data_IF_469223452404
#
_entry.id   IF_469223452404
#
_cell.length_a   1.000
_cell.length_b   1.000
_cell.length_c   1.000
_cell.angle_alpha   90.00
_cell.angle_beta   90.00
_cell.angle_gamma   90.00
#
_symmetry.space_group_name_H-M   'P 1'
#
loop_
_entity.id
_entity.type
_entity.pdbx_description
1 polymer ?
#
# COMPACT_ATOMS: atom_id res chain seq x y z
N UNK A 1 -3.70 -3.83 -21.83
CA UNK A 1 -4.40 -5.12 -22.90
C UNK A 1 -3.81 -6.07 -21.98
N UNK A 2 -4.39 -7.34 -21.70
CA UNK A 2 -4.75 -8.50 -20.72
C UNK A 2 -2.78 -9.25 -20.97
N UNK A 3 -2.33 -9.27 -20.18
CA UNK A 3 -1.05 -10.06 -20.47
C UNK A 3 -1.06 -11.43 -20.18
N UNK A 4 -1.64 -12.26 -21.06
CA UNK A 4 -1.46 -13.48 -21.44
C UNK A 4 -0.41 -14.20 -20.79
N UNK A 5 -0.21 -15.40 -20.52
CA UNK A 5 0.90 -16.58 -19.35
C UNK A 5 1.01 -17.31 -20.37
N UNK A 6 2.09 -17.48 -21.35
CA UNK A 6 2.51 -18.31 -21.92
C UNK A 6 3.14 -19.58 -21.47
N UNK A 7 2.91 -20.68 -21.82
CA UNK A 7 3.57 -21.54 -21.94
C UNK A 7 5.02 -21.74 -22.89
N UNK A 8 6.24 -22.09 -22.13
CA UNK A 8 7.18 -22.57 -23.22
C UNK A 8 7.18 -22.63 -24.27
N UNK A 9 6.16 -23.69 -24.49
CA UNK A 9 5.75 -24.79 -26.00
C UNK A 9 5.08 -23.36 -26.68
N UNK A 10 3.86 -22.61 -26.18
CA UNK A 10 3.40 -21.74 -26.56
C UNK A 10 4.34 -20.39 -27.26
N UNK A 11 5.10 -20.11 -26.39
CA UNK A 11 6.58 -18.93 -26.54
C UNK A 11 7.06 -19.64 -27.62
N UNK A 12 7.26 -20.74 -27.46
CA UNK A 12 8.63 -21.51 -28.73
C UNK A 12 7.88 -21.50 -30.22
N UNK A 13 6.53 -21.56 -30.15
CA UNK A 13 5.91 -21.30 -31.39
C UNK A 13 5.50 -20.13 -31.94
N UNK A 14 5.47 -19.27 -30.95
CA UNK A 14 5.38 -17.58 -31.38
C UNK A 14 6.57 -17.14 -31.97
N UNK A 15 7.79 -16.99 -31.20
CA UNK A 15 8.78 -16.83 -31.53
C UNK A 15 9.22 -17.61 -32.71
N UNK A 16 8.99 -19.11 -33.33
CA UNK A 16 9.71 -20.17 -33.87
C UNK A 16 11.03 -20.51 -33.72
N UNK A 17 11.19 -20.95 -31.96
CA UNK A 17 12.26 -21.44 -31.62
C UNK A 17 12.12 -22.91 -31.29
N UNK A 18 13.16 -23.33 -30.96
CA UNK A 18 12.55 -24.99 -29.88
C UNK A 18 12.21 -24.10 -28.74
N UNK A 19 11.65 -25.53 -27.82
CA UNK A 19 11.22 -25.31 -26.54
C UNK A 19 12.86 -25.34 -25.51
N UNK A 20 13.76 -25.78 -26.37
CA UNK A 20 15.48 -26.09 -25.34
C UNK A 20 15.66 -24.88 -25.65
N UNK A 21 15.55 -24.08 -26.92
CA UNK A 21 16.20 -22.48 -27.11
C UNK A 21 15.61 -22.02 -26.29
N UNK A 22 14.24 -21.82 -25.86
CA UNK A 22 13.55 -21.04 -25.07
C UNK A 22 13.66 -21.16 -23.25
N UNK A 23 13.79 -22.43 -23.06
CA UNK A 23 14.85 -22.92 -22.00
C UNK A 23 15.86 -22.64 -21.25
N UNK A 24 16.98 -22.49 -22.86
CA UNK A 24 18.30 -21.75 -22.22
C UNK A 24 17.65 -20.19 -22.38
N UNK A 25 17.19 -19.54 -23.28
CA UNK A 25 17.15 -18.12 -23.27
C UNK A 25 16.30 -17.60 -21.62
N UNK A 26 15.98 -18.17 -20.90
CA UNK A 26 15.09 -17.98 -19.60
C UNK A 26 16.03 -18.48 -18.71
N UNK A 27 16.94 -19.70 -19.30
CA UNK A 27 18.01 -20.02 -17.54
C UNK A 27 19.30 -18.45 -17.93
N UNK A 28 19.58 -17.88 -18.72
CA UNK A 28 20.64 -17.08 -19.76
C UNK A 28 20.12 -15.96 -18.89
N UNK A 29 19.08 -15.87 -18.32
CA UNK A 29 18.10 -14.28 -18.30
C UNK A 29 17.80 -13.26 -19.13
N UNK A 30 18.08 -14.22 -21.05
CA UNK A 30 17.75 -12.87 -21.91
C UNK A 30 16.37 -12.85 -21.85
N UNK A 31 15.26 -14.30 -21.34
CA UNK A 31 13.82 -14.02 -21.83
C UNK A 31 13.67 -14.16 -20.31
N UNK A 32 12.55 -13.05 -19.50
CA UNK A 32 12.12 -13.09 -18.47
C UNK A 32 11.11 -13.74 -18.42
N UNK A 33 10.91 -14.93 -17.02
CA UNK A 33 9.97 -16.10 -16.81
C UNK A 33 9.85 -16.06 -15.41
N UNK A 34 8.91 -16.04 -15.32
CA UNK A 34 8.11 -16.66 -13.85
C UNK A 34 7.69 -18.47 -13.27
N UNK A 35 8.41 -18.72 -12.43
CA UNK A 35 7.85 -20.02 -12.24
C UNK A 35 6.43 -20.32 -11.35
N UNK A 36 5.13 -21.26 -12.27
CA UNK A 36 4.32 -21.79 -11.80
C UNK A 36 4.45 -22.62 -10.80
N UNK A 37 4.67 -22.71 -10.00
CA UNK A 37 4.70 -23.93 -8.82
C UNK A 37 6.21 -24.77 -9.22
N UNK A 38 6.83 -25.73 -8.98
CA UNK A 38 7.63 -26.43 -9.10
C UNK A 38 8.33 -26.78 -10.60
N UNK A 39 7.59 -26.68 -11.43
CA UNK A 39 8.02 -27.75 -12.76
C UNK A 39 7.69 -27.13 -13.77
N UNK A 40 7.16 -25.82 -13.73
CA UNK A 40 6.62 -25.14 -15.03
C UNK A 40 7.20 -23.53 -15.33
N UNK A 41 7.67 -23.01 -16.27
CA UNK A 41 8.21 -21.88 -16.66
C UNK A 41 6.70 -21.35 -17.31
N UNK A 42 6.37 -19.72 -17.10
CA UNK A 42 5.33 -18.58 -17.72
C UNK A 42 6.23 -17.27 -18.28
N UNK A 43 6.02 -16.96 -19.37
CA UNK A 43 6.11 -16.02 -19.90
C UNK A 43 5.27 -15.01 -19.92
N UNK A 44 5.11 -13.61 -19.74
CA UNK A 44 4.46 -12.54 -19.84
C UNK A 44 4.59 -12.18 -21.48
N UNK A 45 3.37 -11.72 -22.49
CA UNK A 45 3.61 -11.41 -23.89
C UNK A 45 4.22 -10.08 -23.84
N UNK A 46 4.52 -9.44 -22.89
CA UNK A 46 4.90 -8.40 -22.96
C UNK A 46 6.52 -8.67 -22.94
N UNK A 47 7.17 -9.54 -21.77
CA UNK A 47 8.50 -10.28 -21.64
C UNK A 47 8.88 -10.73 -23.23
N UNK A 48 8.23 -11.15 -23.79
CA UNK A 48 8.23 -11.78 -25.48
C UNK A 48 8.50 -10.71 -26.15
N UNK A 49 7.48 -9.30 -26.29
CA UNK A 49 7.92 -8.26 -26.73
C UNK A 49 9.13 -7.13 -26.52
N UNK A 50 9.60 -7.40 -25.11
CA UNK A 50 10.66 -7.00 -25.21
C UNK A 50 11.82 -7.60 -25.56
N UNK A 51 12.03 -9.06 -25.70
CA UNK A 51 13.02 -9.51 -26.43
C UNK A 51 13.01 -9.77 -28.27
N UNK A 52 11.86 -9.41 -28.33
CA UNK A 52 11.65 -9.36 -30.07
C UNK A 52 12.56 -7.52 -30.30
N UNK A 53 12.07 -6.77 -29.85
CA UNK A 53 12.45 -5.51 -29.75
C UNK A 53 14.08 -5.43 -29.61
N UNK A 54 14.25 -6.58 -28.58
CA UNK A 54 15.88 -5.40 -28.23
C UNK A 54 16.91 -6.87 -29.10
N UNK A 55 16.31 -7.75 -29.93
CA UNK A 55 16.57 -8.42 -31.14
C UNK A 55 16.64 -7.89 -32.22
N UNK A 56 15.53 -7.34 -32.48
CA UNK A 56 15.02 -6.58 -33.84
C UNK A 56 15.82 -4.95 -34.69
N UNK A 57 16.98 -4.54 -33.57
CA UNK A 57 18.24 -3.80 -33.66
C UNK A 57 18.68 -3.81 -34.47
N UNK A 58 18.86 -5.63 -35.15
CA UNK A 58 19.89 -6.00 -35.67
C UNK A 58 19.57 -5.66 -37.64
N UNK A 59 18.70 -5.16 -38.11
CA UNK A 59 18.49 -4.74 -39.15
C UNK A 59 17.78 -2.93 -39.53
N UNK A 60 19.19 -2.38 -40.55
CA UNK A 60 18.89 -1.24 -40.93
C UNK A 60 18.23 -1.22 -42.16
N UNK A 61 17.49 -0.23 -42.67
CA UNK A 61 17.18 0.00 -44.01
C UNK A 61 17.15 1.32 -43.87
N UNK A 62 18.10 1.94 -44.76
CA UNK A 62 17.93 3.34 -45.23
C UNK A 62 16.84 3.52 -46.07
N UNK A 63 15.88 4.89 -45.92
CA UNK A 63 15.05 5.48 -46.69
C UNK A 63 15.15 7.24 -46.02
N UNK A 64 15.78 7.84 -46.89
CA UNK A 64 15.67 8.92 -47.44
C UNK A 64 14.93 10.46 -46.40
N UNK A 65 16.41 11.46 -46.01
CA UNK A 65 15.86 12.40 -45.16
C UNK A 65 14.89 13.67 -46.36
N UNK A 66 13.81 13.90 -45.43
CA UNK A 66 13.14 15.35 -46.23
C UNK A 66 13.04 15.87 -44.38
N UNK A 67 13.62 17.71 -44.45
CA UNK A 67 13.47 18.65 -43.28
C UNK A 67 12.05 18.16 -43.09
N UNK A 68 11.91 17.99 -41.72
CA UNK A 68 10.49 18.79 -40.79
C UNK A 68 11.15 19.77 -40.48
N UNK A 69 10.42 20.98 -40.60
CA UNK A 69 10.59 21.86 -39.35
C UNK A 69 10.72 21.69 -37.81
N UNK A 70 12.06 22.36 -37.53
CA UNK A 70 11.97 22.95 -36.43
C UNK A 70 10.86 23.18 -35.22
N UNK A 71 9.85 22.36 -34.99
CA UNK A 71 9.02 22.31 -33.84
C UNK A 71 9.28 23.08 -32.48
N UNK A 72 8.97 23.26 -31.65
CA UNK A 72 10.02 23.96 -30.45
C UNK A 72 9.55 23.12 -29.02
N UNK A 73 11.15 22.63 -28.53
CA UNK A 73 11.41 21.73 -27.83
C UNK A 73 10.41 21.54 -26.42
N UNK A 74 10.11 20.53 -26.03
CA UNK A 74 9.29 19.97 -25.48
C UNK A 74 10.41 19.44 -24.52
N UNK A 75 10.86 20.02 -23.77
CA UNK A 75 11.76 19.61 -22.54
C UNK A 75 11.24 18.05 -21.99
N UNK A 76 11.15 16.94 -21.91
CA UNK A 76 11.13 15.93 -21.55
C UNK A 76 11.46 15.82 -20.18
N UNK A 77 10.76 16.46 -19.27
CA UNK A 77 11.19 15.96 -17.63
C UNK A 77 10.92 14.67 -17.29
N UNK A 78 12.25 14.83 -16.79
CA UNK A 78 12.53 12.99 -16.01
C UNK A 78 11.18 12.76 -14.92
N UNK A 79 10.52 12.11 -14.98
CA UNK A 79 9.67 11.53 -13.58
C UNK A 79 10.44 11.65 -12.34
N UNK A 80 10.13 12.03 -11.44
CA UNK A 80 10.79 12.49 -10.07
C UNK A 80 10.94 10.85 -9.98
N UNK A 81 11.74 10.15 -9.28
CA UNK A 81 12.58 9.09 -8.72
C UNK A 81 12.00 8.38 -7.37
N UNK A 82 11.29 7.77 -7.14
CA UNK A 82 10.96 7.83 -6.15
C UNK A 82 11.64 6.23 -4.95
N UNK A 83 11.98 6.54 -3.95
CA UNK A 83 12.26 5.41 -2.99
C UNK A 83 11.56 5.22 -1.90
N UNK A 84 10.57 4.32 -1.74
CA UNK A 84 9.75 3.77 -0.88
C UNK A 84 10.28 2.57 0.93
N UNK A 85 10.57 3.13 1.46
CA UNK A 85 10.69 2.34 3.20
C UNK A 85 9.47 1.87 3.68
N UNK A 86 9.47 0.74 4.01
CA UNK A 86 8.32 -0.33 4.47
C UNK A 86 7.37 0.10 3.67
N UNK A 87 7.27 -0.33 2.13
CA UNK A 87 5.98 -0.23 1.16
C UNK A 87 5.23 -1.15 1.37
N UNK A 88 5.15 -2.16 2.42
CA UNK A 88 4.05 -2.72 2.55
C UNK A 88 3.56 -3.65 0.99
N UNK A 89 2.01 -3.72 1.08
CA UNK A 89 1.68 -4.16 -0.56
C UNK A 89 1.93 -3.36 -1.64
N UNK A 90 2.17 -1.97 -1.38
CA UNK A 90 2.37 -0.91 -2.67
C UNK A 90 1.10 0.04 -2.57
N UNK A 91 0.13 0.28 -1.79
CA UNK A 91 -0.83 0.87 -1.64
C UNK A 91 -0.34 2.52 -1.85
N UNK A 92 0.52 3.61 -0.97
CA UNK A 92 1.27 4.26 -1.05
C UNK A 92 1.59 4.28 -2.45
N UNK A 93 2.85 3.39 -2.93
CA UNK A 93 3.40 3.34 -3.95
C UNK A 93 3.24 3.79 -4.96
N UNK A 94 2.18 2.71 -5.11
CA UNK A 94 0.90 3.03 -6.54
C UNK A 94 0.16 4.11 -6.50
N UNK A 95 0.03 4.70 -6.06
CA UNK A 95 -0.94 6.21 -6.11
C UNK A 95 0.32 7.34 -6.60
N UNK A 96 1.64 7.10 -5.65
CA UNK A 96 2.71 7.71 -6.26
C UNK A 96 2.98 7.31 -7.89
N UNK A 97 2.91 5.87 -8.06
CA UNK A 97 3.19 5.90 -9.91
C UNK A 97 1.85 6.18 -10.84
N UNK A 98 0.82 6.31 -10.12
CA UNK A 98 -0.32 6.80 -10.55
C UNK A 98 -0.24 8.58 -11.00
N UNK A 99 0.26 9.16 -10.42
CA UNK A 99 0.87 10.41 -10.52
C UNK A 99 1.68 10.57 -10.90
N UNK A 100 2.21 10.02 -11.95
CA UNK A 100 3.75 10.29 -12.75
C UNK A 100 5.38 9.76 -11.92
N UNK A 101 5.44 9.19 -10.84
CA UNK A 101 6.22 9.07 -10.26
C UNK A 101 6.93 7.74 -10.40
N UNK A 102 8.33 7.66 -10.91
CA UNK A 102 9.15 6.29 -11.07
C UNK A 102 9.90 5.85 -10.16
N UNK A 103 9.48 4.92 -9.76
CA UNK A 103 9.81 3.79 -8.18
C UNK A 103 11.25 3.24 -8.81
N UNK A 104 12.14 3.60 -7.82
CA UNK A 104 13.92 2.94 -8.21
C UNK A 104 13.98 2.00 -7.32
N UNK A 105 13.23 2.26 -6.37
CA UNK A 105 13.90 1.33 -5.22
C UNK A 105 12.59 1.54 -4.11
N UNK A 106 12.38 0.00 -3.60
CA UNK A 106 11.04 0.06 -2.55
C UNK A 106 11.98 -1.47 -1.98
N UNK A 107 11.49 -1.32 -0.11
CA UNK A 107 11.50 -2.44 1.01
C UNK A 107 10.47 -2.63 1.56
N UNK A 108 10.35 -3.78 1.69
CA UNK A 108 9.46 -4.71 2.75
C UNK A 108 9.83 -5.63 3.30
N UNK A 109 10.35 -5.83 4.55
CA UNK A 109 10.49 -7.26 5.03
C UNK A 109 9.33 -8.67 4.90
N UNK A 110 8.35 -8.00 4.94
CA UNK A 110 6.95 -8.70 5.04
C UNK A 110 6.85 -9.91 3.99
N UNK A 111 6.94 -11.11 4.55
CA UNK A 111 7.01 -11.94 2.79
C UNK A 111 5.93 -11.69 2.02
N UNK A 112 4.81 -11.47 2.84
CA UNK A 112 3.04 -11.82 2.11
C UNK A 112 3.05 -10.26 1.27
N UNK A 113 3.76 -9.29 2.00
CA UNK A 113 3.69 -7.88 1.49
C UNK A 113 4.69 -7.99 0.25
N UNK A 114 5.59 -8.50 0.27
CA UNK A 114 6.42 -8.75 -1.03
C UNK A 114 6.03 -9.48 -2.00
N UNK A 115 5.33 -10.52 -1.93
CA UNK A 115 4.82 -11.34 -2.77
C UNK A 115 3.82 -10.16 -3.28
N UNK A 116 3.05 -9.79 -3.32
CA UNK A 116 1.98 -9.12 -3.66
C UNK A 116 2.18 -7.45 -3.89
N UNK A 117 3.34 -6.95 -3.93
CA UNK A 117 4.26 -5.92 -4.56
C UNK A 117 4.47 -6.22 -6.16
N UNK A 118 5.39 -6.93 -5.52
CA UNK A 118 6.26 -8.35 -6.74
C UNK A 118 4.95 -8.59 -7.95
N UNK A 119 4.37 -8.34 -7.31
CA UNK A 119 3.13 -9.20 -8.72
C UNK A 119 2.36 -7.95 -9.36
N UNK A 120 2.66 -6.82 -8.53
CA UNK A 120 2.23 -5.67 -8.79
C UNK A 120 2.94 -4.29 -9.55
N UNK A 121 4.07 -4.64 -8.99
CA UNK A 121 4.79 -3.38 -9.19
C UNK A 121 5.78 -3.28 -9.21
N UNK A 122 6.84 -4.65 -9.26
CA UNK A 122 8.29 -5.20 -9.35
C UNK A 122 8.98 -5.85 -8.45
N UNK A 123 10.52 -4.94 -8.69
CA UNK A 123 11.22 -5.64 -8.15
C UNK A 123 11.26 -4.39 -6.13
N UNK A 124 11.40 -5.77 -5.44
CA UNK A 124 11.31 -5.15 -3.65
C UNK A 124 12.45 -5.63 -3.11
N UNK A 125 13.12 -4.69 -2.37
CA UNK A 125 14.72 -5.61 -1.20
C UNK A 125 13.50 -5.80 0.08
N UNK A 126 13.86 -6.96 0.13
CA UNK A 126 13.63 -8.15 1.31
C UNK A 126 13.79 -8.10 2.31
N UNK A 127 14.91 -7.11 2.50
CA UNK A 127 16.17 -7.36 3.62
C UNK A 127 15.40 -6.85 4.50
N UNK A 128 15.68 -7.11 6.19
CA UNK A 128 15.11 -6.05 6.62
C UNK A 128 15.73 -4.60 7.03
N UNK A 129 15.06 -3.33 7.15
CA UNK A 129 16.00 -1.90 6.49
C UNK A 129 16.86 -1.69 7.98
N UNK A 130 17.07 -2.55 9.33
CA UNK A 130 18.25 -2.44 9.62
C UNK A 130 19.64 -2.81 9.04
N UNK A 131 19.46 -3.92 8.46
CA UNK A 131 20.43 -4.54 7.27
C UNK A 131 20.72 -4.28 6.06
N UNK A 132 19.80 -3.18 5.89
CA UNK A 132 20.10 -2.12 4.51
C UNK A 132 21.65 -1.22 4.57
N UNK A 133 22.34 -1.40 3.99
CA UNK A 133 23.51 -0.03 3.50
C UNK A 133 23.02 0.47 2.93
N UNK A 134 23.09 2.45 3.01
CA UNK A 134 22.67 3.37 2.32
C UNK A 134 23.15 2.86 1.12
N UNK A 135 24.43 3.03 0.41
CA UNK A 135 25.21 2.52 -0.53
C UNK A 135 23.95 2.00 -1.56
N UNK A 136 23.31 0.61 -1.26
CA UNK A 136 22.85 0.13 -1.63
C UNK A 136 21.46 0.67 -2.56
N UNK A 137 20.92 1.98 -1.90
CA UNK A 137 19.95 2.16 -2.16
C UNK A 137 20.15 3.66 -3.21
N UNK A 138 19.57 3.43 -4.69
CA UNK A 138 19.96 4.74 -5.74
C UNK A 138 19.49 5.53 -4.90
N UNK A 139 20.47 6.67 -5.56
CA UNK A 139 19.44 8.29 -4.96
C UNK A 139 17.93 8.35 -5.90
N UNK A 140 17.19 9.05 -5.43
CA UNK A 140 15.88 9.48 -5.75
C UNK A 140 15.57 11.17 -5.16
N UNK A 141 14.62 11.25 -6.10
CA UNK A 141 13.76 12.81 -5.59
C UNK A 141 13.02 12.76 -4.07
N UNK A 142 12.25 11.84 -4.21
CA UNK A 142 11.55 11.44 -3.33
C UNK A 142 11.46 10.43 -2.14
N UNK A 143 11.49 10.60 -1.28
CA UNK A 143 11.53 9.29 -0.21
C UNK A 143 10.21 9.11 1.17
N UNK A 144 9.32 8.14 0.63
CA UNK A 144 8.18 7.59 1.00
C UNK A 144 8.77 6.80 2.60
N UNK A 145 8.13 6.77 3.68
CA UNK A 145 7.95 5.80 4.66
C UNK A 145 7.00 5.83 5.44
N UNK A 146 6.59 4.57 6.08
CA UNK A 146 5.08 4.20 6.32
C UNK A 146 5.35 3.54 7.59
N UNK A 147 6.77 3.82 8.31
CA UNK A 147 7.37 3.36 9.64
C UNK A 147 6.45 2.74 10.84
N UNK A 148 6.68 1.22 11.06
CA UNK A 148 5.38 0.79 12.16
C UNK A 148 5.81 2.04 13.55
N UNK A 149 4.51 2.41 14.27
CA UNK A 149 4.36 3.41 14.81
C UNK A 149 3.67 2.53 16.34
N UNK A 150 4.46 1.70 17.83
CA UNK A 150 4.28 1.54 18.75
C UNK A 150 4.79 2.49 19.10
N UNK A 151 4.16 2.65 20.85
CA UNK A 151 4.38 3.39 21.74
C UNK A 151 5.69 3.15 22.24
N UNK A 152 6.74 3.81 21.89
CA UNK A 152 8.25 3.98 22.95
C UNK A 152 8.02 3.51 24.94
N UNK A 153 6.71 4.10 24.90
CA UNK A 153 6.66 4.43 26.31
C UNK A 153 5.92 3.59 26.73
N UNK A 154 5.16 1.99 26.26
CA UNK A 154 4.60 1.18 26.76
C UNK A 154 5.86 -0.23 27.15
N UNK A 155 6.84 0.03 27.14
CA UNK A 155 7.90 -0.50 28.28
C UNK A 155 7.60 -0.71 29.28
N UNK A 156 6.97 -0.13 30.25
CA UNK A 156 6.96 -0.63 31.74
C UNK A 156 6.59 -2.17 32.02
N UNK A 157 7.94 -3.01 32.89
CA UNK A 157 7.76 -3.89 33.13
C UNK A 157 8.52 -4.87 32.30
N UNK A 158 9.42 -5.03 31.96
CA UNK A 158 10.42 -6.05 31.65
C UNK A 158 11.86 -5.86 30.83
N UNK A 159 12.93 -5.39 31.92
CA UNK A 159 14.32 -5.25 31.48
C UNK A 159 14.76 -6.35 30.46
N UNK A 160 15.22 -5.42 29.57
CA UNK A 160 16.28 -5.71 28.62
C UNK A 160 15.45 -6.84 27.07
N UNK A 161 15.88 -5.67 26.46
CA UNK A 161 15.73 -5.43 24.52
C UNK A 161 16.26 -4.53 24.47
N UNK A 162 17.15 -4.16 23.60
CA UNK A 162 16.88 -2.57 23.21
C UNK A 162 15.69 -2.27 22.16
N UNK A 163 15.14 -1.41 22.22
CA UNK A 163 13.80 -1.37 21.71
C UNK A 163 13.87 -0.87 20.15
N UNK A 164 14.03 -2.47 19.49
CA UNK A 164 14.32 -2.49 18.29
C UNK A 164 13.23 -1.77 17.22
N UNK A 165 12.32 -1.11 17.99
CA UNK A 165 11.12 -0.28 16.77
C UNK A 165 11.59 1.01 16.81
N UNK A 166 11.95 1.68 17.84
CA UNK A 166 12.70 2.91 18.21
C UNK A 166 13.60 3.18 16.79
N UNK A 167 14.32 2.18 16.74
CA UNK A 167 15.21 1.79 15.54
C UNK A 167 14.87 2.37 14.25
N UNK A 168 14.09 1.97 13.66
CA UNK A 168 12.96 2.14 12.45
C UNK A 168 12.78 3.80 12.33
N UNK A 169 12.50 4.31 13.09
CA UNK A 169 12.52 5.98 12.66
C UNK A 169 13.89 6.65 12.67
N UNK A 170 14.85 5.92 13.18
CA UNK A 170 16.23 6.04 12.87
C UNK A 170 17.04 5.31 11.90
N UNK A 171 16.64 4.61 11.29
CA UNK A 171 16.65 3.80 10.17
C UNK A 171 16.71 5.12 8.82
N UNK A 172 15.21 5.70 8.99
CA UNK A 172 15.21 6.64 7.81
C UNK A 172 15.77 7.87 8.23
N UNK A 173 15.87 8.11 9.65
CA UNK A 173 16.67 9.48 9.34
C UNK A 173 18.31 9.04 8.66
N UNK A 174 18.75 7.99 8.99
CA UNK A 174 20.06 7.86 8.64
C UNK A 174 20.16 7.55 7.23
N UNK A 175 19.26 7.00 6.34
CA UNK A 175 18.74 7.17 4.88
C UNK A 175 18.74 8.22 4.39
N UNK A 176 18.01 9.12 5.21
CA UNK A 176 17.62 10.91 4.23
C UNK A 176 18.60 11.60 4.86
N UNK A 177 19.31 11.38 5.74
CA UNK A 177 20.92 12.26 6.08
C UNK A 177 21.56 12.12 4.54
N UNK A 178 21.96 10.74 4.55
CA UNK A 178 23.14 10.73 3.20
C UNK A 178 22.15 11.07 1.83
N UNK A 179 20.82 10.67 1.79
CA UNK A 179 20.24 10.37 0.41
C UNK A 179 20.17 11.97 -0.15
N UNK A 180 19.67 12.89 0.74
CA UNK A 180 18.87 13.84 1.12
C UNK A 180 18.27 14.17 -0.33
N UNK A 181 16.33 13.30 -0.27
CA UNK A 181 16.12 14.17 -1.64
C UNK A 181 15.74 14.84 -1.72
N UNK A 182 14.49 15.75 -2.50
CA UNK A 182 13.81 16.76 -2.71
C UNK A 182 12.63 16.55 -1.70
N UNK A 183 12.00 15.36 -1.37
CA UNK A 183 10.64 15.68 -0.52
C UNK A 183 10.99 14.84 -0.17
N UNK A 184 10.15 14.26 1.26
CA UNK A 184 10.27 13.47 2.10
C UNK A 184 8.59 13.21 2.92
N UNK A 185 8.14 12.10 2.98
CA UNK A 185 6.45 11.75 2.94
C UNK A 185 6.84 10.36 3.95
N UNK A 186 6.05 11.28 5.17
CA UNK A 186 5.97 10.24 6.29
C UNK A 186 4.26 9.64 6.71
N UNK A 187 4.17 8.61 6.60
CA UNK A 187 2.65 8.39 6.71
C UNK A 187 2.48 7.52 8.05
N UNK A 188 1.54 7.90 8.84
CA UNK A 188 1.16 7.21 9.95
C UNK A 188 0.04 7.27 10.56
N UNK A 189 -0.28 6.29 11.82
CA UNK A 189 -1.54 6.10 12.45
C UNK A 189 -1.90 7.49 12.97
N UNK A 190 -3.37 7.78 13.69
CA UNK A 190 -3.41 9.18 14.81
C UNK A 190 -2.55 9.02 16.12
N UNK A 191 -2.32 7.77 16.75
CA UNK A 191 -1.97 7.45 17.72
C UNK A 191 -0.72 8.12 17.98
N UNK A 192 0.06 8.26 16.70
CA UNK A 192 1.50 8.91 16.72
C UNK A 192 0.99 11.00 17.16
N UNK A 193 0.39 11.19 17.13
CA UNK A 193 0.17 12.39 17.70
C UNK A 193 0.19 12.59 18.81
N UNK A 194 -0.14 11.66 19.87
CA UNK A 194 -0.02 11.72 20.98
C UNK A 194 1.13 10.84 21.75
N UNK A 195 2.07 9.98 20.82
CA UNK A 195 2.93 9.23 21.57
C UNK A 195 4.51 10.22 21.31
N UNK A 196 4.77 9.75 22.59
CA UNK A 196 6.21 10.41 23.85
C UNK A 196 7.03 9.50 22.99
N UNK A 197 8.36 10.12 22.81
CA UNK A 197 9.36 10.26 22.60
C UNK A 197 10.09 9.33 23.71
N UNK A 198 11.74 8.91 23.43
CA UNK A 198 12.56 8.15 24.80
C UNK A 198 12.82 9.12 25.82
N UNK A 199 12.58 10.90 25.53
CA UNK A 199 13.30 11.85 26.08
C UNK A 199 12.04 12.05 26.40
N UNK A 200 10.37 11.97 26.08
CA UNK A 200 9.36 12.56 26.96
C UNK A 200 8.83 14.06 26.04
N UNK A 201 9.89 14.17 25.18
CA UNK A 201 8.78 15.12 24.13
C UNK A 201 7.68 14.45 23.11
N UNK A 202 7.05 15.39 22.06
CA UNK A 202 6.15 14.82 21.68
C UNK A 202 6.77 14.11 20.21
N UNK A 203 6.80 12.97 19.62
CA UNK A 203 7.49 12.49 19.00
C UNK A 203 6.79 13.50 17.29
N UNK A 204 5.79 14.30 17.28
CA UNK A 204 5.71 15.14 16.21
C UNK A 204 6.74 15.74 16.22
N UNK A 205 6.85 16.67 17.42
CA UNK A 205 8.00 17.50 17.87
C UNK A 205 9.57 17.52 16.87
N UNK A 206 9.98 16.03 17.66
CA UNK A 206 11.10 15.43 17.28
C UNK A 206 10.91 15.44 15.69
N UNK A 207 10.50 14.49 14.89
CA UNK A 207 10.09 14.40 13.33
C UNK A 207 10.63 15.11 12.90
N UNK A 208 9.66 17.01 13.36
CA UNK A 208 9.97 18.13 12.79
C UNK A 208 11.22 18.46 13.10
N UNK A 209 11.67 18.64 14.52
CA UNK A 209 13.26 19.02 14.55
C UNK A 209 14.49 18.28 13.68
N UNK A 210 14.23 17.01 14.08
CA UNK A 210 15.09 16.31 12.98
C UNK A 210 15.28 16.54 11.63
N UNK A 211 14.38 16.61 10.89
CA UNK A 211 14.43 16.62 9.36
C UNK A 211 14.73 18.12 9.30
N UNK A 212 14.44 19.15 10.14
CA UNK A 212 14.63 20.59 10.25
C UNK A 212 15.58 21.09 10.39
N UNK A 213 16.66 20.16 10.79
CA UNK A 213 18.06 20.71 10.92
C UNK A 213 19.16 19.70 10.38
N UNK A 214 18.72 18.78 9.51
CA UNK A 214 19.31 17.83 8.99
C UNK A 214 20.64 18.01 7.62
N UNK A 215 21.53 17.64 7.75
CA UNK A 215 23.00 17.86 6.97
C UNK A 215 22.94 19.23 6.79
N UNK A 216 22.69 19.95 7.48
CA UNK A 216 23.15 21.77 7.40
C UNK A 216 22.22 22.42 6.35
N UNK A 217 21.18 21.28 5.61
CA UNK A 217 20.31 22.09 4.90
C UNK A 217 19.11 22.49 5.32
N UNK A 218 18.73 21.42 6.00
CA UNK A 218 16.88 20.86 6.68
C UNK A 218 16.25 20.52 5.76
N UNK A 219 14.63 20.31 6.31
CA UNK A 219 13.68 20.29 5.39
C UNK A 219 12.55 21.49 6.12
N UNK A 220 11.58 22.04 5.14
CA UNK A 220 10.39 22.39 6.07
C UNK A 220 9.64 21.42 5.59
N UNK A 221 9.08 21.42 7.00
CA UNK A 221 8.20 19.91 7.47
C UNK A 221 6.59 20.62 8.02
N UNK A 222 5.70 20.17 6.98
CA UNK A 222 4.56 20.62 7.15
C UNK A 222 3.91 18.89 7.65
N UNK A 223 2.68 19.04 8.50
CA UNK A 223 1.59 17.71 9.07
C UNK A 223 0.32 17.99 9.27
N UNK A 224 -0.68 16.73 8.64
CA UNK A 224 -1.85 17.01 8.79
C UNK A 224 -2.41 15.42 9.27
N UNK A 225 -3.57 15.45 10.13
CA UNK A 225 -4.40 15.00 10.26
C UNK A 225 -5.01 14.94 9.27
N UNK A 226 -4.97 14.02 8.31
CA UNK A 226 -6.32 13.60 7.01
C UNK A 226 -6.94 12.29 7.27
N UNK A 227 -8.96 12.59 6.71
CA UNK A 227 -9.32 11.14 7.06
C UNK A 227 -9.40 10.88 5.53
N UNK A 228 -9.53 10.20 4.80
CA UNK A 228 -9.69 9.27 3.92
C UNK A 228 -10.58 9.63 3.13
N UNK A 229 -11.91 9.51 3.59
CA UNK A 229 -13.27 9.72 2.91
C UNK A 229 -13.52 10.89 2.59
N UNK A 230 -12.64 12.67 3.01
CA UNK A 230 -12.14 13.53 2.76
C UNK A 230 -11.20 13.44 1.07
N UNK A 231 -10.95 12.56 0.81
CA UNK A 231 -9.86 12.54 -0.46
C UNK A 231 -10.36 11.55 -1.12
N UNK A 232 -11.64 10.73 -1.41
CA UNK A 232 -12.46 10.34 -2.07
C UNK A 232 -12.02 8.43 -2.10
N UNK A 233 -11.99 8.52 -0.67
CA UNK A 233 -11.81 6.71 -0.28
C UNK A 233 -13.06 6.39 0.72
N UNK A 234 -13.69 5.07 -0.13
CA UNK A 234 -14.93 5.02 0.77
C UNK A 234 -14.88 4.58 1.97
N UNK A 235 -13.96 5.29 2.83
CA UNK A 235 -13.43 4.53 4.11
C UNK A 235 -13.11 5.64 5.09
N UNK A 236 -13.41 5.39 6.34
CA UNK A 236 -13.28 6.47 7.11
C UNK A 236 -11.86 5.86 8.06
N UNK A 237 -11.04 6.24 7.54
CA UNK A 237 -9.26 6.38 7.99
C UNK A 237 -8.88 6.99 8.42
N UNK A 238 -8.66 7.56 9.67
CA UNK A 238 -7.49 8.69 9.94
C UNK A 238 -5.76 8.38 9.71
N UNK A 239 -5.23 9.17 9.18
CA UNK A 239 -3.72 9.37 9.31
C UNK A 239 -3.17 10.74 9.05
N UNK A 240 -1.89 10.19 9.95
CA UNK A 240 -1.31 11.73 9.70
C UNK A 240 -0.48 11.50 8.64
N UNK A 241 -0.17 12.42 7.86
CA UNK A 241 1.12 12.51 6.73
C UNK A 241 1.89 13.82 7.44
N UNK A 242 3.38 13.45 7.17
CA UNK A 242 4.07 14.44 7.57
C UNK A 242 4.89 14.97 5.92
N UNK A 243 4.79 15.57 5.42
CA UNK A 243 5.85 16.06 4.33
C UNK A 243 6.42 17.02 4.28
N UNK A 244 7.81 16.94 4.55
CA UNK A 244 9.08 17.98 4.39
C UNK A 244 9.38 18.05 3.29
N UNK A 245 10.12 19.33 2.47
CA UNK A 245 10.14 19.85 1.38
C UNK A 245 11.68 20.34 1.88
N UNK A 246 12.80 19.88 1.25
CA UNK A 246 14.40 20.43 0.86
C UNK A 246 14.16 21.78 1.35
N UNK A 247 14.79 22.69 2.04
CA UNK A 247 15.09 24.35 2.50
C UNK A 247 15.58 24.67 1.66
N UNK A 248 16.52 24.33 0.84
CA UNK A 248 17.33 25.45 -0.45
C UNK A 248 15.96 25.31 -1.45
N UNK A 249 14.82 24.94 -1.89
CA UNK A 249 13.72 24.82 -2.65
C UNK A 249 13.43 25.74 -2.60
N UNK A 250 13.27 26.39 -1.18
CA UNK A 250 12.49 27.60 -0.81
C UNK A 250 10.85 27.86 -1.16
N UNK A 251 10.45 26.49 -1.10
CA UNK A 251 8.81 25.49 -1.23
C UNK A 251 8.28 25.28 0.08
N UNK A 252 7.12 26.19 0.50
CA UNK A 252 6.14 25.89 1.86
C UNK A 252 5.00 24.97 0.82
N UNK A 253 5.01 23.35 1.29
CA UNK A 253 4.14 22.35 0.92
C UNK A 253 2.79 22.64 1.65
N UNK A 254 1.64 22.66 1.02
CA UNK A 254 0.25 23.06 1.29
C UNK A 254 -0.48 21.01 1.08
N UNK A 255 -1.28 20.98 1.85
CA UNK A 255 -1.82 19.94 1.73
C UNK A 255 -3.42 20.11 0.68
N UNK A 256 -3.96 18.81 0.08
CA UNK A 256 -4.74 19.27 -1.02
C UNK A 256 -5.55 19.20 -0.02
N UNK A 257 -6.93 20.35 -0.92
CA UNK A 257 -8.38 20.49 -0.38
C UNK A 257 -9.48 19.47 -0.46
N UNK A 258 -9.84 19.17 0.76
CA UNK A 258 -10.79 18.26 0.94
C UNK A 258 -11.87 18.32 -0.50
N UNK A 259 -12.54 17.09 -0.60
CA UNK A 259 -13.10 16.39 -1.62
C UNK A 259 -14.35 16.37 -1.17
N UNK A 260 -15.57 16.55 -2.72
CA UNK A 260 -16.80 15.83 -1.51
C UNK A 260 -16.71 14.34 -1.85
N UNK A 261 -17.78 13.98 -1.03
CA UNK A 261 -18.24 12.66 -0.69
C UNK A 261 -18.80 11.87 -1.38
N UNK A 262 -19.28 12.48 -2.82
CA UNK A 262 -19.85 11.28 -3.52
C UNK A 262 -19.63 10.20 -3.81
N UNK A 263 -20.61 9.12 -3.58
CA UNK A 263 -20.45 7.87 -4.35
C UNK A 263 -19.56 7.07 -3.60
N UNK A 264 -19.19 7.53 -2.20
CA UNK A 264 -18.23 6.99 -1.37
C UNK A 264 -18.81 5.98 -0.09
N UNK A 265 -20.18 5.82 -0.06
CA UNK A 265 -20.95 4.36 0.16
C UNK A 265 -20.57 3.21 -0.06
N UNK A 266 -20.73 2.06 0.87
CA UNK A 266 -20.83 0.66 0.19
C UNK A 266 -21.42 0.53 -0.79
N UNK A 267 -22.58 0.54 -0.92
CA UNK A 267 -23.77 0.56 -1.96
C UNK A 267 -22.91 0.42 -3.36
N UNK A 268 -22.13 1.76 -3.63
CA UNK A 268 -21.20 1.99 -5.10
C UNK A 268 -19.76 1.46 -5.22
N UNK A 269 -19.73 0.55 -3.83
CA UNK A 269 -18.39 -0.37 -3.97
C UNK A 269 -18.58 -1.44 -3.96
N UNK A 270 -19.35 -2.23 -3.45
CA UNK A 270 -19.78 -3.80 -3.21
C UNK A 270 -20.69 -4.21 -4.30
N UNK A 271 -20.61 -3.20 -5.71
CA UNK A 271 -20.96 -3.83 -6.97
C UNK A 271 -19.62 -4.21 -7.63
N UNK A 272 -19.34 -5.38 -7.28
CA UNK A 272 -18.11 -5.90 -7.41
C UNK A 272 -18.29 -6.72 -9.05
N UNK A 273 -18.01 -6.63 -10.45
CA UNK A 273 -17.70 -7.33 -11.19
C UNK A 273 -18.00 -8.76 -10.74
N UNK A 274 -18.65 -9.54 -11.84
CA UNK A 274 -18.58 -11.17 -11.31
C UNK A 274 -17.59 -11.75 -12.08
N UNK A 275 -16.94 -11.13 -12.70
CA UNK A 275 -15.33 -12.09 -12.99
C UNK A 275 -14.25 -10.85 -12.48
N UNK A 276 -14.30 -10.35 -11.18
CA UNK A 276 -13.58 -9.72 -10.76
C UNK A 276 -12.38 -10.67 -9.71
N UNK A 277 -10.87 -10.67 -10.16
CA UNK A 277 -10.20 -11.72 -9.31
C UNK A 277 -10.31 -11.27 -7.60
N UNK A 278 -9.87 -12.36 -7.00
CA UNK A 278 -9.83 -12.53 -5.77
C UNK A 278 -11.20 -12.37 -4.64
N UNK A 279 -12.28 -12.52 -5.48
CA UNK A 279 -13.43 -12.25 -4.95
C UNK A 279 -13.67 -13.51 -3.89
N UNK A 280 -12.92 -13.80 -3.04
CA UNK A 280 -13.30 -14.98 -2.44
C UNK A 280 -12.82 -14.23 -0.39
N UNK A 281 -13.56 -14.55 0.79
CA UNK A 281 -13.44 -14.40 1.80
C UNK A 281 -12.68 -15.47 3.02
N UNK A 282 -12.69 -15.33 3.99
CA UNK A 282 -12.32 -15.92 5.32
C UNK A 282 -13.08 -16.13 6.18
N UNK A 283 -14.00 -17.36 6.07
CA UNK A 283 -15.31 -17.70 6.96
C UNK A 283 -15.40 -17.07 8.50
N UNK A 284 -16.06 -16.98 8.69
CA UNK A 284 -16.37 -16.84 10.18
C UNK A 284 -16.49 -17.83 10.76
N UNK A 285 -16.00 -18.51 12.37
CA UNK A 285 -16.37 -19.28 13.39
C UNK A 285 -17.82 -19.48 13.47
N UNK A 286 -18.54 -20.46 13.64
CA UNK A 286 -19.80 -21.24 13.97
C UNK A 286 -20.67 -19.96 15.05
N UNK A 287 -19.65 -20.03 16.24
CA UNK A 287 -20.08 -19.14 17.14
C UNK A 287 -20.23 -17.74 16.53
N UNK A 288 -19.32 -16.88 15.94
CA UNK A 288 -19.68 -15.41 15.08
C UNK A 288 -20.71 -15.51 14.14
N UNK A 289 -21.05 -16.44 13.88
CA UNK A 289 -22.18 -16.89 12.58
C UNK A 289 -23.92 -16.99 13.71
N UNK A 290 -23.46 -17.46 14.68
CA UNK A 290 -24.71 -17.70 15.52
C UNK A 290 -25.09 -15.72 16.11
N UNK A 291 -24.16 -15.33 16.24
CA UNK A 291 -24.45 -13.67 16.51
C UNK A 291 -24.86 -12.91 15.49
N UNK A 292 -24.04 -13.04 14.53
CA UNK A 292 -24.18 -12.42 13.07
C UNK A 292 -25.26 -12.11 11.94
N UNK A 293 -26.27 -13.43 12.34
CA UNK A 293 -27.54 -13.50 11.79
C UNK A 293 -28.26 -12.47 12.54
N UNK A 294 -28.39 -11.77 13.62
CA UNK A 294 -29.17 -11.16 14.20
C UNK A 294 -29.04 -9.44 13.93
N UNK A 295 -27.80 -9.39 13.44
CA UNK A 295 -27.32 -8.18 13.27
C UNK A 295 -27.94 -7.72 11.82
N UNK A 296 -28.43 -6.45 11.80
CA UNK A 296 -29.12 -6.01 11.08
C UNK A 296 -27.88 -4.78 9.93
N UNK A 297 -28.85 -4.60 8.63
CA UNK A 297 -28.02 -3.31 7.96
C UNK A 297 -27.86 -2.37 9.12
N UNK A 298 -26.09 -1.66 9.44
CA UNK A 298 -25.81 -0.57 10.58
C UNK A 298 -26.07 -0.95 11.87
N UNK A 299 -26.20 -2.06 12.04
CA UNK A 299 -26.31 -2.68 13.86
C UNK A 299 -24.66 -3.00 14.15
N UNK A 300 -24.92 -3.95 15.18
CA UNK A 300 -23.59 -4.15 16.26
C UNK A 300 -23.72 -5.70 16.72
N UNK A 301 -23.00 -5.90 17.51
CA UNK A 301 -23.21 -6.69 18.86
C UNK A 301 -24.08 -6.62 19.24
N UNK A 302 -25.12 -5.52 19.43
CA UNK A 302 -25.91 -4.71 20.73
C UNK A 302 -26.94 -5.24 20.05
N UNK A 303 -27.38 -5.31 18.52
CA UNK A 303 -28.92 -5.88 18.45
C UNK A 303 -28.72 -7.51 18.36
N UNK A 304 -27.87 -7.97 19.03
CA UNK A 304 -28.28 -9.49 19.13
C UNK A 304 -28.65 -9.59 20.17
N UNK A 305 -29.97 -10.77 20.46
CA UNK A 305 -30.57 -10.93 21.56
C UNK A 305 -30.08 -11.52 22.42
N UNK A 306 -30.36 -11.68 24.02
CA UNK A 306 -28.91 -11.61 24.93
C UNK A 306 -28.95 -13.02 25.71
N UNK A 307 -30.26 -14.25 25.25
CA UNK A 307 -29.73 -14.92 25.41
C UNK A 307 -28.71 -16.35 24.19
N UNK A 308 -28.40 -15.22 22.89
CA UNK A 308 -28.09 -15.53 21.98
C UNK A 308 -26.63 -14.69 21.83
N UNK A 309 -26.18 -14.03 23.06
CA UNK A 309 -24.62 -13.45 22.96
C UNK A 309 -23.74 -14.69 23.70
N UNK A 310 -22.39 -14.60 23.63
CA UNK A 310 -21.68 -15.53 24.24
C UNK A 310 -21.10 -15.14 25.88
N UNK A 311 -20.62 -16.05 26.45
CA UNK A 311 -20.93 -15.55 27.86
C UNK A 311 -19.69 -14.07 28.00
N UNK A 312 -18.59 -13.86 27.45
CA UNK A 312 -17.86 -12.89 27.45
C UNK A 312 -18.35 -11.58 26.59
N UNK A 313 -19.74 -11.54 25.91
CA UNK A 313 -20.34 -10.22 25.46
C UNK A 313 -21.45 -10.22 26.66
N UNK A 314 -22.18 -11.22 27.34
CA UNK A 314 -23.15 -10.89 27.98
C UNK A 314 -22.62 -9.73 29.50
N UNK A 315 -21.35 -10.26 29.99
CA UNK A 315 -20.82 -10.01 30.92
C UNK A 315 -20.14 -8.30 30.28
N UNK A 316 -20.34 -8.48 29.20
CA UNK A 316 -19.90 -6.61 28.58
C UNK A 316 -21.35 -5.99 28.23
N UNK A 317 -22.66 -6.50 28.08
CA UNK A 317 -23.67 -5.76 27.94
C UNK A 317 -24.42 -5.32 29.29
N UNK A 318 -24.00 -6.37 30.18
CA UNK A 318 -24.38 -5.81 31.88
C UNK A 318 -23.53 -4.59 32.39
N UNK A 319 -22.43 -4.73 31.87
CA UNK A 319 -21.93 -3.76 32.56
C UNK A 319 -20.77 -2.36 31.43
N UNK A 320 -21.53 -1.99 30.49
CA UNK A 320 -21.70 -1.23 29.34
C UNK A 320 -20.80 -0.08 29.74
N UNK A 321 -20.43 0.58 30.77
CA UNK A 321 -20.04 2.04 31.14
C UNK A 321 -18.78 1.42 31.32
N UNK A 322 -18.31 0.52 32.09
CA UNK A 322 -17.04 -0.12 32.42
C UNK A 322 -15.99 -0.92 31.12
N UNK A 323 -16.80 -0.89 30.30
CA UNK A 323 -16.13 -1.19 28.93
C UNK A 323 -16.43 -0.58 27.76
N UNK A 324 -16.65 1.23 28.21
CA UNK A 324 -16.59 2.05 27.45
C UNK A 324 -17.70 1.73 25.63
N UNK A 325 -18.80 1.05 26.48
CA UNK A 325 -19.93 0.49 24.88
C UNK A 325 -18.91 0.27 23.87
N UNK A 326 -18.44 -0.71 23.77
CA UNK A 326 -18.03 -0.86 22.63
C UNK A 326 -18.78 -1.62 21.15
N UNK A 327 -18.65 -1.18 19.94
CA UNK A 327 -19.42 -1.67 18.80
C UNK A 327 -18.61 -2.77 18.01
N UNK A 328 -18.65 -3.95 18.74
CA UNK A 328 -18.12 -4.81 18.03
C UNK A 328 -19.32 -5.49 17.08
N UNK A 329 -18.57 -6.32 15.99
CA UNK A 329 -19.21 -7.17 15.07
C UNK A 329 -20.09 -5.90 14.08
N UNK A 330 -19.47 -4.96 13.91
CA UNK A 330 -20.06 -3.37 13.26
C UNK A 330 -20.47 -4.08 12.02
N UNK A 331 -21.97 -3.98 11.61
CA UNK A 331 -22.51 -4.47 10.18
C UNK A 331 -22.85 -3.08 9.35
N UNK A 332 -21.91 -2.45 8.76
CA UNK A 332 -22.04 -1.18 7.81
C UNK A 332 -23.10 -1.48 6.87
N UNK A 333 -24.27 -0.44 6.96
CA UNK A 333 -25.39 -0.23 6.08
C UNK A 333 -24.73 -0.13 4.88
N UNK A 334 -25.49 -0.68 3.71
CA UNK A 334 -25.13 -0.16 1.80
C UNK A 334 -24.65 0.93 2.24
N UNK A 335 -25.47 2.39 2.63
CA UNK A 335 -25.53 3.73 2.51
C UNK A 335 -24.83 4.27 3.64
N UNK A 336 -23.99 3.81 4.20
CA UNK A 336 -22.84 4.38 5.35
C UNK A 336 -21.34 4.29 4.21
N UNK A 337 -20.17 4.92 5.11
CA UNK A 337 -19.08 5.10 4.31
C UNK A 337 -18.69 4.00 5.29
N UNK A 338 -17.73 2.89 4.81
CA UNK A 338 -16.98 2.24 5.45
C UNK A 338 -16.00 2.42 6.61
N UNK A 339 -16.08 1.98 7.96
CA UNK A 339 -15.28 2.13 8.87
C UNK A 339 -13.61 1.19 8.43
N UNK A 340 -12.88 1.51 9.36
CA UNK A 340 -11.43 1.60 8.98
C UNK A 340 -11.30 -0.09 9.18
N UNK A 341 -10.92 -0.42 7.34
CA UNK A 341 -10.08 -1.54 7.13
C UNK A 341 -9.18 -2.08 8.00
N UNK A 342 -8.74 -2.98 9.14
CA UNK A 342 -7.65 -2.94 9.78
C UNK A 342 -7.08 -4.32 9.45
N UNK A 343 -5.66 -4.58 9.98
CA UNK A 343 -4.71 -5.58 9.69
C UNK A 343 -5.69 -6.86 10.23
N UNK A 344 -5.94 -6.90 11.44
CA UNK A 344 -6.97 -7.89 12.16
C UNK A 344 -7.91 -8.28 11.65
N UNK A 345 -8.83 -8.05 11.02
CA UNK A 345 -9.87 -7.81 10.41
C UNK A 345 -10.45 -8.73 11.19
N UNK A 346 -10.20 -8.70 12.47
CA UNK A 346 -11.13 -9.86 13.32
C UNK A 346 -12.23 -8.54 13.64
N UNK A 347 -13.55 -9.32 13.82
CA UNK A 347 -15.24 -8.62 13.73
C UNK A 347 -14.89 -7.52 15.10
N UNK A 348 -14.19 -7.66 16.35
CA UNK A 348 -14.56 -7.22 17.41
C UNK A 348 -13.79 -5.99 17.38
N UNK A 349 -12.81 -5.91 16.32
CA UNK A 349 -11.78 -4.43 15.84
C UNK A 349 -12.04 -3.97 14.75
N UNK A 350 -12.76 -4.43 13.88
CA UNK A 350 -13.50 -4.22 12.23
C UNK A 350 -14.90 -4.35 12.44
N UNK A 351 -15.37 -3.87 11.42
CA UNK A 351 -16.66 -3.36 10.59
C UNK A 351 -16.31 -4.05 9.63
N UNK A 352 -16.08 -5.56 9.80
CA UNK A 352 -15.68 -6.46 8.07
C UNK A 352 -16.92 -7.27 7.62
N UNK A 353 -17.85 -7.05 8.25
CA UNK A 353 -19.23 -8.17 8.08
C UNK A 353 -20.09 -7.36 6.77
N UNK A 354 -20.35 -7.94 5.99
CA UNK A 354 -20.80 -7.95 4.66
C UNK A 354 -22.40 -6.82 4.71
N UNK A 355 -22.93 -6.07 3.89
CA UNK A 355 -24.41 -5.20 4.68
C UNK A 355 -25.49 -6.19 5.13
N UNK A 356 -25.28 -6.95 3.97
CA UNK A 356 -26.33 -7.64 3.49
C UNK A 356 -26.70 -9.53 3.84
N UNK A 357 -24.95 -9.78 4.06
CA UNK A 357 -24.62 -11.34 3.94
C UNK A 357 -23.63 -11.64 4.92
N UNK A 358 -23.76 -12.95 5.45
CA UNK A 358 -23.37 -13.34 6.70
C UNK A 358 -22.26 -14.04 6.40
N UNK A 359 -21.09 -13.15 5.70
CA UNK A 359 -19.72 -13.17 5.59
C UNK A 359 -18.91 -11.80 5.63
N UNK A 360 -18.02 -12.49 5.90
CA UNK A 360 -16.81 -11.25 5.63
C UNK A 360 -17.12 -10.34 4.59
N UNK A 361 -16.54 -8.93 4.28
CA UNK A 361 -16.17 -8.71 3.12
C UNK A 361 -14.94 -9.70 2.36
N UNK A 362 -14.71 -9.66 1.40
CA UNK A 362 -14.03 -10.62 0.07
C UNK A 362 -12.93 -9.78 0.03
N UNK A 363 -11.72 -10.38 -0.19
CA UNK A 363 -10.36 -9.73 -0.66
C UNK A 363 -10.48 -9.05 -1.61
N UNK A 364 -11.43 -9.02 -2.51
CA UNK A 364 -11.79 -8.23 -3.75
C UNK A 364 -12.56 -6.77 -3.05
N UNK A 365 -13.55 -6.97 -2.29
CA UNK A 365 -14.42 -5.88 -2.02
C UNK A 365 -13.83 -4.91 -0.72
N UNK A 366 -13.00 -5.23 0.11
CA UNK A 366 -11.87 -4.85 1.24
C UNK A 366 -10.48 -4.02 0.25
N UNK A 367 -10.34 -4.79 -1.12
CA UNK A 367 -8.93 -4.31 -2.25
C UNK A 367 -9.98 -2.98 -2.26
N UNK A 368 -11.16 -2.73 -3.07
CA UNK A 368 -11.59 -1.63 -3.51
C UNK A 368 -12.45 -0.74 -2.31
N UNK A 369 -12.83 -1.01 -1.20
CA UNK A 369 -12.85 0.09 0.07
C UNK A 369 -11.35 0.45 0.35
N UNK A 370 -10.51 -0.05 0.16
CA UNK A 370 -9.23 0.47 -0.21
C UNK A 370 -8.29 1.23 -1.20
N UNK A 371 -8.97 1.52 -2.19
CA UNK A 371 -9.43 2.11 -3.52
C UNK A 371 -8.50 1.31 -4.16
N UNK A 372 -7.57 0.29 -4.12
CA UNK A 372 -6.72 -0.79 -5.07
C UNK A 372 -7.92 -1.30 -6.51
N UNK A 373 -6.95 -0.95 -7.41
CA UNK A 373 -7.49 -1.25 -8.40
C UNK A 373 -8.53 -2.70 -9.13
N UNK A 374 -9.41 -2.76 -9.59
CA UNK A 374 -9.89 -4.30 -9.76
C UNK A 374 -8.68 -5.20 -10.45
N UNK A 375 -7.96 -4.77 -11.38
CA UNK A 375 -6.43 -5.34 -11.66
C UNK A 375 -5.36 -5.67 -11.07
N UNK A 376 -5.26 -5.12 -9.66
CA UNK A 376 -4.13 -5.56 -8.42
C UNK A 376 -4.61 -6.77 -8.07
N UNK A 377 -3.37 -7.37 -8.04
CA UNK A 377 -3.50 -9.14 -7.47
C UNK A 377 -3.19 -9.35 -6.31
N UNK A 378 -4.23 -10.39 -5.64
CA UNK A 378 -3.40 -11.04 -4.45
C UNK A 378 -3.61 -12.65 -4.37
N UNK A 379 -2.86 -12.22 -3.61
CA UNK A 379 -2.93 -14.27 -3.57
C UNK A 379 -3.60 -14.68 -2.67
N UNK A 380 -4.77 -15.46 -3.12
CA UNK A 380 -5.66 -16.00 -2.52
C UNK A 380 -5.93 -17.83 -2.98
N UNK A 381 -4.77 -18.57 -2.86
CA UNK A 381 -4.74 -19.92 -2.93
C UNK A 381 -4.96 -21.04 -2.47
N UNK A 382 -4.85 -20.48 -0.57
CA UNK A 382 -4.87 -21.26 0.31
C UNK A 382 -5.69 -19.82 1.33
N UNK A 383 -5.99 -21.08 2.78
CA UNK A 383 -6.83 -20.05 3.35
C UNK A 383 -6.00 -19.63 4.58
N UNK A 384 -4.41 -19.67 4.45
CA UNK A 384 -3.32 -18.50 5.04
C UNK A 384 -3.27 -17.59 4.13
N UNK A 385 -3.14 -17.98 3.04
CA UNK A 385 -2.69 -16.52 1.63
C UNK A 385 -4.15 -15.22 2.04
N UNK A 386 -5.32 -16.37 2.03
CA UNK A 386 -6.55 -15.20 2.33
C UNK A 386 -6.40 -14.92 3.51
N UNK A 387 -6.04 -14.91 4.60
CA UNK A 387 -5.97 -14.21 6.07
C UNK A 387 -4.84 -13.31 6.10
N UNK A 388 -3.91 -13.56 5.21
CA UNK A 388 -2.54 -12.63 5.08
C UNK A 388 -2.67 -11.90 4.27
N UNK A 389 -4.16 -11.87 3.04
CA UNK A 389 -4.06 -10.52 2.45
C UNK A 389 -5.13 -9.42 2.80
N UNK A 390 -6.00 -10.13 3.94
CA UNK A 390 -6.47 -9.11 4.70
C UNK A 390 -5.31 -8.29 5.49
N UNK A 391 -4.22 -8.58 6.15
CA UNK A 391 -3.09 -8.20 6.99
C UNK A 391 -2.64 -7.28 5.92
N UNK A 392 -2.13 -7.50 5.00
CA UNK A 392 -1.16 -6.49 3.96
C UNK A 392 -2.40 -5.31 3.23
N UNK A 393 -3.56 -5.84 2.81
CA UNK A 393 -5.03 -4.50 2.50
C UNK A 393 -5.01 -3.95 3.54
N UNK A 394 -5.17 -4.06 5.01
CA UNK A 394 -5.32 -3.51 6.39
C UNK A 394 -3.98 -2.37 6.29
N UNK A 395 -2.87 -2.76 6.69
CA UNK A 395 -2.10 -2.19 6.80
C UNK A 395 -1.52 -0.88 5.69
N UNK A 396 -2.35 -1.44 4.37
CA UNK A 396 -2.25 -0.69 3.02
C UNK A 396 -2.52 0.78 3.69
N UNK A 397 -1.59 1.90 3.21
CA UNK A 397 -2.43 3.44 2.80
C UNK A 397 -3.35 3.15 1.62
N UNK A 398 -4.68 3.71 1.65
CA UNK A 398 -5.21 3.75 0.26
C UNK A 398 -5.25 4.51 -0.67
N UNK A 399 -4.87 3.52 -2.11
CA UNK A 399 -4.26 4.16 -3.27
C UNK A 399 -4.60 5.55 -3.87
N UNK A 400 -5.99 5.57 -3.83
CA UNK A 400 -6.39 6.98 -3.88
C UNK A 400 -6.27 8.55 -3.10
N UNK A 401 -6.06 8.08 -1.64
CA UNK A 401 -5.35 8.87 -1.01
C UNK A 401 -3.78 9.61 -1.13
N UNK A 402 -2.97 8.29 -1.67
CA UNK A 402 -1.74 8.27 -1.36
C UNK A 402 -1.56 9.01 -3.16
N UNK A 403 -2.21 8.89 -3.78
CA UNK A 403 -2.55 9.36 -5.59
C UNK A 403 -3.11 11.07 -5.09
N UNK A 404 -3.92 11.34 -4.14
CA UNK A 404 -4.51 12.51 -3.78
C UNK A 404 -2.68 13.24 -3.39
N UNK A 405 -2.74 12.95 -2.36
CA UNK A 405 -1.26 13.97 -1.88
C UNK A 405 0.16 13.74 -2.87
N UNK A 406 0.19 12.36 -3.65
CA UNK A 406 1.35 12.84 -4.46
C UNK A 406 1.12 13.75 -6.13
N UNK A 407 0.07 14.24 -6.18
CA UNK A 407 -0.11 14.72 -6.93
C UNK A 407 0.37 16.10 -6.68
N UNK A 408 -0.68 16.32 -5.60
CA UNK A 408 -0.12 17.73 -4.77
C UNK A 408 1.37 18.27 -4.72
N UNK A 409 2.19 17.18 -4.40
CA UNK A 409 3.70 17.22 -4.59
C UNK A 409 4.49 17.24 -5.53
N UNK A 410 3.60 17.11 -6.45
CA UNK A 410 3.85 16.92 -7.97
C UNK A 410 3.82 18.13 -8.51
N UNK A 411 2.76 18.90 -8.44
CA UNK A 411 2.41 20.41 -8.69
C UNK A 411 3.10 21.61 -8.45
N UNK A 412 3.12 20.96 -7.01
CA UNK A 412 3.73 21.59 -6.15
C UNK A 412 5.56 22.12 -5.73
N UNK A 413 5.85 20.47 -6.21
CA UNK A 413 7.33 20.75 -6.24
C UNK A 413 8.29 20.45 -7.22
N UNK A 414 7.78 19.80 -8.49
CA UNK A 414 7.98 18.85 -9.38
C UNK A 414 7.94 19.72 -11.08
N UNK A 415 6.33 20.63 -10.85
CA UNK A 415 5.98 21.04 -12.36
C UNK A 415 6.00 22.43 -12.32
N UNK A 416 7.26 23.18 -11.34
CA UNK A 416 6.92 24.36 -11.52
C UNK A 416 8.06 24.83 -12.11
#
# INVERSE_FOLDING_TARGET
MNSELLTVSQTATYLKLSEKTVRRLISDGRLQASKLGNRSWRIRDCDIDDYIQANSNGKKSNDTIMPATLDSTSIKTRAPRLISLFSGCGGLDLGFRQSGYSSVWANDFDTDAQAVYSLNLGAIDKRNILDVEVEDIPNGDILTAGFPCQPFSNAGNRKGVHDSRGMLYKECLRIINTKMPKVIVFENVKGLLSTKYIDGRNLVEVIIEDLSSMNKVGYEVVYQLVNASDYGVPQNRQRVFFVGVRKDLGISFEFPNKQPKDKLTLRHILDVPTDAPDHIDWGFSPQALDMIKFIPEGGSWKDVPYEHLAPRFQKIRDDMKKYHSPNFYRRFSRDEICGTVTASAQPENCGIIHPTEDRRYTIREIARIQTFPDNFRFITDTPRNITAMYKVIGNAVPVTLARVIATAIMEQVFHR
#
